data_IF_300310013389
#
_entry.id   IF_300310013389
#
_cell.length_a   1.000
_cell.length_b   1.000
_cell.length_c   1.000
_cell.angle_alpha   90.00
_cell.angle_beta   90.00
_cell.angle_gamma   90.00
#
_symmetry.space_group_name_H-M   'P 1'
#
loop_
_entity.id
_entity.type
_entity.pdbx_description
1 polymer ?
#
# COMPACT_ATOMS: atom_id res chain seq x y z
N UNK A 1 29.83 -4.19 -6.52
CA UNK A 1 29.26 -2.82 -5.87
C UNK A 1 29.27 -1.60 -7.06
N UNK A 2 27.72 -2.13 -8.12
CA UNK A 2 27.39 -1.20 -8.46
C UNK A 2 25.99 -0.22 -7.54
N UNK A 3 26.38 0.95 -7.38
CA UNK A 3 25.62 1.98 -7.16
C UNK A 3 24.85 1.55 -8.22
N UNK A 4 23.61 1.76 -7.85
CA UNK A 4 22.35 1.56 -8.70
C UNK A 4 21.76 2.74 -8.70
N UNK A 5 22.39 4.28 -9.53
CA UNK A 5 21.41 5.12 -9.45
C UNK A 5 20.05 5.32 -10.14
N UNK A 6 19.43 5.83 -8.68
CA UNK A 6 18.20 5.80 -8.80
C UNK A 6 17.53 6.69 -9.42
N UNK A 7 16.45 6.87 -9.81
CA UNK A 7 16.00 7.86 -10.99
C UNK A 7 14.90 8.90 -9.99
N UNK A 8 16.30 9.99 -10.19
CA UNK A 8 15.60 11.16 -9.60
C UNK A 8 13.61 11.59 -10.14
N UNK A 9 13.10 12.85 -9.75
CA UNK A 9 11.83 13.45 -9.77
C UNK A 9 11.83 13.28 -11.24
N UNK A 10 13.34 14.27 -11.96
CA UNK A 10 13.34 14.34 -13.21
C UNK A 10 13.38 13.15 -14.49
N UNK A 11 13.86 11.97 -13.93
CA UNK A 11 13.74 10.72 -14.27
C UNK A 11 12.66 9.99 -14.30
N UNK A 12 11.83 10.24 -13.46
CA UNK A 12 10.45 9.72 -13.61
C UNK A 12 9.11 10.42 -14.77
N UNK A 13 9.64 11.91 -14.65
CA UNK A 13 8.89 12.33 -15.63
C UNK A 13 9.68 12.15 -17.20
N UNK A 14 10.63 11.70 -17.07
CA UNK A 14 11.24 11.38 -18.47
C UNK A 14 11.05 9.84 -18.64
N UNK A 15 10.68 8.67 -17.81
CA UNK A 15 10.08 7.42 -18.43
C UNK A 15 8.72 7.38 -18.39
N UNK A 16 7.95 8.63 -18.09
CA UNK A 16 6.74 8.89 -18.25
C UNK A 16 6.10 10.06 -18.47
N UNK A 17 6.70 10.80 -20.21
CA UNK A 17 6.59 11.52 -19.71
C UNK A 17 5.05 12.06 -20.36
N UNK A 18 4.46 13.57 -19.73
CA UNK A 18 2.90 13.51 -19.93
C UNK A 18 1.84 13.08 -19.21
N UNK A 19 2.32 11.93 -18.12
CA UNK A 19 1.66 11.31 -17.19
C UNK A 19 1.04 12.62 -15.81
N UNK A 20 2.11 13.81 -15.66
CA UNK A 20 1.85 14.77 -14.73
C UNK A 20 2.01 14.27 -13.39
N UNK A 21 2.69 12.93 -12.97
CA UNK A 21 2.74 12.15 -11.84
C UNK A 21 2.96 13.06 -10.40
N UNK A 22 3.86 13.99 -10.45
CA UNK A 22 3.97 14.91 -9.47
C UNK A 22 2.84 15.76 -9.23
N UNK A 23 1.38 16.16 -10.11
CA UNK A 23 0.96 17.00 -10.06
C UNK A 23 -0.59 16.36 -9.04
N UNK A 24 -0.04 16.72 -7.43
CA UNK A 24 -1.00 16.47 -6.43
C UNK A 24 -2.36 17.05 -6.63
N UNK A 25 -3.21 15.43 -6.71
CA UNK A 25 -4.93 15.99 -6.24
C UNK A 25 -4.68 16.87 -5.28
N UNK A 26 -5.21 17.90 -5.18
CA UNK A 26 -5.99 18.90 -4.47
C UNK A 26 -7.07 18.51 -3.74
N UNK A 27 -7.01 17.90 -2.67
CA UNK A 27 -7.92 17.39 -2.05
C UNK A 27 -8.77 17.46 -1.29
N UNK A 28 -8.55 19.54 -1.57
CA UNK A 28 -9.95 20.43 -1.01
C UNK A 28 -10.57 20.67 -2.36
N UNK A 29 -10.40 20.47 -3.53
CA UNK A 29 -11.15 20.20 -4.27
C UNK A 29 -13.05 19.81 -4.41
N UNK A 30 -13.06 18.35 -3.54
CA UNK A 30 -14.29 17.81 -3.40
C UNK A 30 -14.50 18.12 -1.79
N UNK A 31 -14.41 19.61 -1.31
CA UNK A 31 -15.65 20.34 -0.32
C UNK A 31 -16.23 21.41 -1.03
N UNK A 32 -15.38 22.26 -1.89
CA UNK A 32 -16.00 23.20 -2.71
C UNK A 32 -16.72 23.12 -4.36
N UNK A 33 -17.72 23.09 -4.12
CA UNK A 33 -18.54 22.80 -5.77
C UNK A 33 -18.54 24.21 -6.78
N UNK A 34 -17.11 24.31 -7.25
CA UNK A 34 -16.69 25.54 -8.46
C UNK A 34 -16.04 25.28 -9.21
N UNK A 35 -14.92 24.24 -9.21
CA UNK A 35 -14.44 23.78 -9.86
C UNK A 35 -13.97 22.21 -9.80
N UNK A 36 -14.95 21.28 -10.55
CA UNK A 36 -14.94 19.97 -10.96
C UNK A 36 -13.75 19.37 -11.72
N UNK A 37 -12.73 20.01 -11.04
CA UNK A 37 -11.39 18.79 -11.93
C UNK A 37 -10.84 18.03 -10.53
N UNK A 38 -11.48 17.06 -11.52
CA UNK A 38 -11.17 15.69 -11.14
C UNK A 38 -9.65 15.33 -10.75
N UNK A 39 -9.03 14.27 -10.08
CA UNK A 39 -7.82 14.07 -10.05
C UNK A 39 -7.59 13.40 -11.31
N UNK A 40 -6.26 14.25 -12.41
CA UNK A 40 -6.53 13.40 -13.34
C UNK A 40 -6.04 12.14 -13.60
N UNK A 41 -5.53 11.17 -12.89
CA UNK A 41 -5.66 9.65 -12.34
C UNK A 41 -6.93 8.99 -12.81
N UNK A 42 -7.75 10.08 -12.28
CA UNK A 42 -9.74 9.35 -12.31
C UNK A 42 -9.43 9.81 -13.94
N UNK A 43 -9.60 10.62 -14.42
CA UNK A 43 -9.26 11.09 -15.67
C UNK A 43 -8.85 10.51 -16.81
N UNK A 44 -7.45 9.65 -16.69
CA UNK A 44 -6.99 8.78 -17.28
C UNK A 44 -7.21 7.44 -17.06
N UNK A 45 -8.35 7.13 -15.94
CA UNK A 45 -8.34 5.47 -15.77
C UNK A 45 -7.84 4.82 -16.32
N UNK A 46 -8.22 4.52 -17.52
CA UNK A 46 -7.38 3.12 -18.65
C UNK A 46 -6.26 3.73 -19.16
N UNK A 47 -5.47 4.70 -19.23
CA UNK A 47 -4.24 4.94 -19.63
C UNK A 47 -3.76 4.47 -18.05
N UNK A 48 -3.88 4.96 -17.09
CA UNK A 48 -3.06 4.53 -16.06
C UNK A 48 -3.61 3.03 -15.48
N UNK A 49 -4.44 2.31 -15.99
CA UNK A 49 -4.52 0.77 -15.75
C UNK A 49 -3.47 0.03 -16.97
N UNK A 50 -3.35 0.55 -18.68
CA UNK A 50 -2.71 0.25 -19.28
C UNK A 50 -1.14 0.34 -18.66
N UNK A 51 -1.04 1.02 -17.50
CA UNK A 51 0.51 1.21 -17.30
C UNK A 51 0.83 0.49 -16.44
N UNK A 52 -0.34 0.05 -15.43
CA UNK A 52 -0.30 -0.30 -14.28
C UNK A 52 -0.53 -1.86 -14.53
N UNK A 53 -1.11 -2.25 -15.53
CA UNK A 53 -1.38 -3.59 -16.08
C UNK A 53 0.27 -4.79 -15.99
N UNK A 54 1.22 -4.06 -16.88
CA UNK A 54 2.54 -4.05 -16.99
C UNK A 54 3.23 -5.12 -15.72
N UNK A 55 2.54 -4.00 -14.15
CA UNK A 55 2.60 -4.01 -12.94
C UNK A 55 2.16 -5.15 -12.21
N UNK A 56 1.02 -5.43 -12.87
CA UNK A 56 0.19 -6.54 -12.72
C UNK A 56 -0.74 -6.42 -11.48
N UNK A 57 -1.05 -4.95 -11.29
CA UNK A 57 -2.11 -3.79 -10.87
C UNK A 57 -2.99 -3.25 -11.70
N UNK A 58 -3.75 -2.42 -10.59
CA UNK A 58 -4.86 -2.08 -11.29
C UNK A 58 -5.38 -0.72 -10.50
N UNK A 59 -5.53 0.18 -10.31
CA UNK A 59 -6.49 1.65 -9.71
C UNK A 59 -7.99 0.99 -10.21
N UNK A 60 -8.82 0.65 -9.40
CA UNK A 60 -10.76 0.35 -9.23
C UNK A 60 -10.96 1.88 -8.39
N UNK A 61 -12.10 1.89 -9.37
CA UNK A 61 -13.08 3.31 -8.64
C UNK A 61 -13.64 2.44 -7.36
N UNK A 62 -13.68 2.99 -6.14
CA UNK A 62 -14.88 2.41 -4.87
C UNK A 62 -15.79 2.98 -5.28
N UNK A 63 -16.85 2.61 -4.17
CA UNK A 63 -18.35 2.80 -4.43
C UNK A 63 -18.73 3.80 -4.05
N UNK A 64 -17.44 5.24 -3.82
CA UNK A 64 -17.24 6.90 -3.80
C UNK A 64 -16.82 6.61 -4.74
N UNK A 65 -17.56 7.89 -5.00
CA UNK A 65 -17.03 9.08 -6.99
C UNK A 65 -15.73 9.58 -6.28
N UNK A 66 -14.53 9.15 -6.97
CA UNK A 66 -13.27 9.69 -6.72
C UNK A 66 -12.23 8.70 -5.95
N UNK A 67 -13.08 7.53 -5.35
CA UNK A 67 -11.78 7.02 -4.30
C UNK A 67 -11.33 6.15 -5.32
N UNK A 68 -10.08 5.76 -4.95
CA UNK A 68 -9.51 4.60 -6.01
C UNK A 68 -8.97 3.87 -4.80
N UNK A 69 -8.92 2.56 -5.13
CA UNK A 69 -8.33 1.28 -4.63
C UNK A 69 -7.02 1.42 -5.60
N UNK A 70 -6.26 0.88 -5.43
CA UNK A 70 -4.68 0.27 -6.05
C UNK A 70 -4.67 -1.50 -5.78
N UNK A 71 -5.37 -2.51 -6.53
CA UNK A 71 -5.51 -3.64 -6.32
C UNK A 71 -4.56 -4.39 -7.31
N UNK A 72 -4.62 -5.77 -6.62
CA UNK A 72 -4.02 -7.20 -7.96
C UNK A 72 -4.76 -7.68 -8.93
N UNK A 73 -3.86 -7.79 -9.98
CA UNK A 73 -4.75 -8.87 -11.00
C UNK A 73 -4.53 -9.93 -11.37
N UNK A 74 -5.35 -10.73 -11.51
CA UNK A 74 -4.81 -12.33 -11.37
C UNK A 74 -4.31 -12.20 -12.66
N UNK A 75 -2.79 -12.86 -12.51
CA UNK A 75 -2.34 -12.66 -13.78
C UNK A 75 -2.36 -14.45 -14.65
N UNK A 76 -2.94 -14.71 -15.28
CA UNK A 76 -2.92 -16.14 -16.17
C UNK A 76 -0.89 -16.59 -16.84
N UNK A 77 -0.94 -17.11 -15.63
CA UNK A 77 0.53 -17.98 -15.61
C UNK A 77 1.65 -17.68 -16.13
N UNK A 78 1.83 -16.28 -16.74
CA UNK A 78 3.01 -15.68 -17.53
C UNK A 78 4.23 -15.32 -16.02
N UNK A 79 5.38 -15.64 -16.81
CA UNK A 79 6.60 -15.66 -16.14
C UNK A 79 6.94 -14.35 -15.48
N UNK A 80 7.02 -14.03 -14.16
CA UNK A 80 7.41 -12.71 -13.82
C UNK A 80 8.44 -12.02 -14.08
N UNK A 81 8.25 -11.04 -15.30
CA UNK A 81 8.89 -10.02 -15.44
C UNK A 81 9.84 -9.12 -14.54
N UNK A 82 10.70 -9.82 -13.92
CA UNK A 82 11.45 -9.34 -12.88
C UNK A 82 12.09 -7.94 -13.50
N UNK A 83 12.48 -7.40 -14.38
CA UNK A 83 12.88 -6.22 -15.56
C UNK A 83 11.88 -5.23 -15.03
N UNK A 84 10.50 -5.20 -14.92
CA UNK A 84 9.79 -4.12 -14.12
C UNK A 84 10.03 -3.39 -12.76
N UNK A 85 10.15 -4.43 -12.05
CA UNK A 85 10.05 -4.58 -10.45
C UNK A 85 10.16 -3.10 -9.87
N UNK A 86 11.35 -2.22 -10.29
CA UNK A 86 11.76 -1.13 -10.20
C UNK A 86 10.55 -0.11 -10.59
N UNK A 87 10.32 0.10 -11.70
CA UNK A 87 9.54 1.14 -12.11
C UNK A 87 7.98 1.20 -11.07
N UNK A 88 7.65 -0.34 -11.07
CA UNK A 88 6.17 -0.48 -10.55
C UNK A 88 6.92 -0.07 -9.02
N UNK A 89 7.15 -0.02 -8.24
CA UNK A 89 7.83 0.96 -6.61
C UNK A 89 7.57 1.92 -6.61
N UNK A 90 8.35 2.54 -7.94
CA UNK A 90 8.18 3.99 -7.93
C UNK A 90 6.84 4.55 -8.05
N UNK A 91 6.23 4.24 -9.44
CA UNK A 91 5.13 4.20 -9.34
C UNK A 91 4.17 4.13 -8.31
N UNK A 92 4.30 3.35 -7.76
CA UNK A 92 3.28 3.09 -6.28
C UNK A 92 3.63 4.16 -5.00
N UNK A 93 4.98 4.55 -4.91
CA UNK A 93 5.74 5.55 -4.12
C UNK A 93 4.99 6.86 -4.26
N UNK A 94 5.13 7.16 -5.69
CA UNK A 94 4.54 8.56 -6.37
C UNK A 94 2.80 8.46 -6.06
N UNK A 95 2.11 7.29 -6.07
CA UNK A 95 0.59 7.05 -6.18
C UNK A 95 0.15 7.31 -4.83
N UNK A 96 1.34 7.19 -3.85
CA UNK A 96 1.03 7.19 -2.43
C UNK A 96 0.66 7.93 -1.96
N UNK A 97 2.18 9.13 -2.56
CA UNK A 97 2.74 10.59 -1.59
C UNK A 97 1.76 11.56 -2.34
N UNK A 98 1.23 11.63 -3.97
CA UNK A 98 0.79 12.38 -4.39
C UNK A 98 -0.26 12.25 -4.55
N UNK A 99 -1.10 11.43 -4.26
CA UNK A 99 -2.43 10.84 -4.81
C UNK A 99 -3.36 10.50 -3.65
N UNK A 100 -4.10 11.55 -2.71
CA UNK A 100 -5.20 11.04 -1.83
C UNK A 100 -6.30 10.75 -2.66
N UNK A 101 -6.99 10.96 -3.99
CA UNK A 101 -7.67 9.78 -4.31
C UNK A 101 -7.80 8.22 -3.85
N UNK A 102 -6.25 7.90 -3.76
CA UNK A 102 -5.93 6.30 -3.52
C UNK A 102 -6.10 6.46 -1.90
N UNK A 103 -7.09 5.83 -1.38
CA UNK A 103 -7.75 5.58 -0.38
C UNK A 103 -7.38 3.88 -0.24
N UNK A 104 -7.35 3.27 -0.86
CA UNK A 104 -7.00 1.42 -0.76
C UNK A 104 -5.85 0.99 -1.49
N UNK A 105 -5.40 0.25 -1.03
CA UNK A 105 -4.08 -0.67 -1.24
C UNK A 105 -3.51 -1.97 -1.41
N UNK A 106 -3.66 -2.74 -2.25
CA UNK A 106 -2.88 -3.82 -2.00
C UNK A 106 -1.29 -4.61 -2.45
N UNK A 107 -0.60 -4.95 -1.28
CA UNK A 107 0.50 -4.80 -1.26
C UNK A 107 0.96 -6.40 -1.21
N UNK A 108 1.76 -7.09 -2.30
CA UNK A 108 2.28 -8.56 -2.52
C UNK A 108 3.83 -8.41 -2.84
N UNK A 109 4.63 -9.64 -2.59
CA UNK A 109 5.80 -9.74 -2.58
C UNK A 109 6.24 -9.28 -4.11
N UNK A 110 5.33 -9.16 -5.40
CA UNK A 110 6.38 -8.58 -6.46
C UNK A 110 6.57 -7.34 -6.05
N UNK A 111 5.91 -6.71 -5.39
CA UNK A 111 6.65 -5.32 -5.19
C UNK A 111 7.82 -5.11 -3.66
N UNK A 112 8.42 -6.42 -3.32
CA UNK A 112 8.97 -6.76 -2.11
C UNK A 112 9.98 -7.65 -2.48
N UNK A 113 10.51 -8.31 -4.03
CA UNK A 113 11.46 -9.09 -4.61
C UNK A 113 12.48 -8.44 -5.57
N UNK A 114 13.65 -8.30 -5.49
CA UNK A 114 14.72 -7.88 -6.31
C UNK A 114 15.83 -6.99 -5.65
N UNK A 115 16.60 -6.33 -6.97
CA UNK A 115 17.58 -5.16 -6.18
C UNK A 115 16.44 -3.99 -5.69
N UNK A 116 17.55 -3.44 -5.17
CA UNK A 116 16.81 -2.06 -4.79
C UNK A 116 15.87 -1.60 -3.61
N UNK A 117 15.31 -2.94 -2.82
CA UNK A 117 14.64 -3.24 -1.42
C UNK A 117 14.47 -2.22 -0.56
N UNK A 118 15.77 -1.48 -0.08
CA UNK A 118 15.84 -1.03 1.40
C UNK A 118 15.67 0.43 0.79
N UNK A 119 15.43 0.86 -0.14
CA UNK A 119 15.24 2.18 -0.62
C UNK A 119 13.59 1.75 -1.02
N UNK A 120 13.17 1.31 -1.31
CA UNK A 120 11.93 0.84 -1.47
C UNK A 120 11.01 0.82 -0.22
N UNK A 121 11.57 0.24 0.53
CA UNK A 121 11.09 0.58 1.74
C UNK A 121 11.22 1.44 2.23
N UNK A 122 12.09 2.18 2.81
CA UNK A 122 12.33 3.83 3.01
C UNK A 122 10.95 4.44 2.54
N UNK A 123 11.09 4.60 1.32
CA UNK A 123 10.30 5.56 0.09
C UNK A 123 8.50 5.16 0.32
N UNK A 124 7.99 3.90 0.78
CA UNK A 124 7.07 3.33 0.99
C UNK A 124 6.35 3.87 2.53
N UNK A 125 7.18 3.13 3.65
CA UNK A 125 7.40 3.61 4.53
C UNK A 125 6.83 5.18 5.16
N UNK A 126 7.59 6.05 4.39
CA UNK A 126 7.70 7.51 4.53
C UNK A 126 6.30 8.11 3.87
N UNK A 127 5.67 7.17 2.86
CA UNK A 127 4.49 7.24 1.84
C UNK A 127 3.32 7.06 2.89
N UNK A 128 3.56 5.41 3.53
CA UNK A 128 2.38 5.44 4.66
C UNK A 128 2.19 6.58 6.04
N UNK A 129 3.28 6.52 6.22
CA UNK A 129 3.21 7.47 6.95
C UNK A 129 2.53 8.55 6.72
N UNK A 130 3.18 10.05 5.67
CA UNK A 130 2.53 10.34 5.62
C UNK A 130 0.96 10.52 4.70
N UNK A 131 0.62 9.86 4.36
CA UNK A 131 -0.72 9.37 3.45
C UNK A 131 -1.37 9.71 4.66
N UNK A 132 -2.73 10.97 4.56
CA UNK A 132 -3.61 10.82 5.83
C UNK A 132 -4.98 10.61 4.91
N UNK A 133 -4.84 9.95 3.39
CA UNK A 133 -5.97 9.04 2.87
C UNK A 133 -6.39 7.83 2.73
N UNK A 134 -5.47 6.61 2.99
CA UNK A 134 -5.43 5.89 2.82
C UNK A 134 -6.36 4.92 3.95
N UNK A 135 -7.72 4.46 3.81
CA UNK A 135 -8.13 3.63 4.89
C UNK A 135 -8.64 2.57 4.67
N UNK A 136 -8.01 1.17 3.24
CA UNK A 136 -7.86 0.29 2.93
C UNK A 136 -6.14 -0.27 2.74
N UNK A 137 -5.95 -1.19 3.66
CA UNK A 137 -4.77 -1.62 3.36
C UNK A 137 -4.68 -3.52 3.07
N UNK A 138 -4.25 -4.00 2.28
CA UNK A 138 -4.21 -5.22 2.24
C UNK A 138 -2.88 -5.86 2.01
N UNK A 139 -2.53 -6.82 2.66
CA UNK A 139 -0.90 -7.25 2.87
C UNK A 139 -1.03 -8.92 2.28
N UNK A 140 -0.56 -9.12 1.03
CA UNK A 140 -1.18 -10.83 0.49
C UNK A 140 0.32 -11.03 0.05
N UNK A 141 -0.07 -12.30 0.27
CA UNK A 141 1.48 -13.60 0.52
C UNK A 141 2.42 -13.18 0.78
N UNK A 142 2.84 -11.81 1.47
CA UNK A 142 3.70 -11.29 2.06
C UNK A 142 5.09 -12.47 2.70
N UNK A 143 5.44 -13.63 2.34
CA UNK A 143 6.32 -14.31 2.99
C UNK A 143 7.30 -15.36 1.83
N UNK A 144 8.18 -15.38 2.43
CA UNK A 144 9.06 -15.95 3.25
C UNK A 144 10.52 -15.34 4.22
N UNK A 145 11.48 -14.50 3.22
CA UNK A 145 12.61 -14.08 3.25
C UNK A 145 13.05 -12.92 3.85
N UNK A 146 11.94 -11.94 3.73
CA UNK A 146 11.93 -10.26 3.71
C UNK A 146 12.00 -9.62 5.16
N UNK A 147 12.40 -10.49 6.52
CA UNK A 147 11.77 -10.15 7.78
C UNK A 147 12.23 -8.88 8.11
N UNK A 148 13.23 -8.62 7.56
CA UNK A 148 13.82 -7.07 8.12
C UNK A 148 12.62 -5.75 7.09
N UNK A 149 11.94 -6.37 6.00
CA UNK A 149 11.09 -5.12 5.24
C UNK A 149 9.63 -5.26 6.15
N UNK A 150 9.45 -6.23 6.85
CA UNK A 150 8.40 -6.61 7.64
C UNK A 150 8.24 -5.32 8.77
N UNK A 151 8.88 -5.44 9.59
CA UNK A 151 9.82 -4.74 10.47
C UNK A 151 9.35 -3.26 10.30
N UNK A 152 9.89 -3.07 9.91
CA UNK A 152 9.86 -0.97 9.44
C UNK A 152 8.27 -0.84 8.84
N UNK A 153 7.74 -1.96 7.92
CA UNK A 153 7.02 -1.42 7.49
C UNK A 153 5.67 -2.01 8.35
N UNK A 154 5.49 -2.97 9.52
CA UNK A 154 4.67 -2.71 10.31
C UNK A 154 4.84 -2.19 11.66
N UNK A 155 6.09 -1.35 11.87
CA UNK A 155 6.50 -0.23 12.76
C UNK A 155 5.29 1.14 12.44
N UNK A 156 5.53 1.54 10.93
CA UNK A 156 4.64 2.74 10.89
C UNK A 156 3.10 2.41 10.44
N UNK A 157 2.77 1.40 10.38
CA UNK A 157 1.20 0.57 10.36
C UNK A 157 0.52 0.81 11.45
N UNK A 158 1.55 0.82 12.46
CA UNK A 158 1.04 1.46 14.03
C UNK A 158 0.57 2.49 14.43
N UNK A 159 1.14 3.62 13.03
CA UNK A 159 0.49 4.82 13.19
C UNK A 159 -0.54 5.40 12.48
N UNK A 160 -0.75 4.49 11.75
CA UNK A 160 -2.29 4.93 10.11
C UNK A 160 -3.56 4.72 11.70
N UNK A 161 -3.59 5.75 12.00
CA UNK A 161 -4.93 6.04 12.64
C UNK A 161 -6.14 6.37 11.92
N UNK A 162 -5.93 6.40 10.59
CA UNK A 162 -7.91 6.47 9.65
C UNK A 162 -7.75 5.21 8.93
N UNK A 163 -6.92 4.09 9.11
CA UNK A 163 -7.20 2.96 8.90
C UNK A 163 -8.23 2.33 8.99
N UNK A 164 -9.11 1.74 8.28
CA UNK A 164 -10.25 1.32 8.50
C UNK A 164 -10.09 -0.54 8.31
N UNK A 165 -9.73 -0.83 7.14
CA UNK A 165 -9.57 -2.19 6.67
C UNK A 165 -8.33 -2.71 6.22
N UNK A 166 -7.72 -3.37 7.20
CA UNK A 166 -6.26 -4.25 7.72
C UNK A 166 -6.78 -5.71 6.72
N UNK A 167 -5.68 -6.38 6.05
CA UNK A 167 -5.97 -7.82 5.85
C UNK A 167 -4.62 -7.57 5.21
N UNK A 168 -4.46 -9.25 6.21
CA UNK A 168 -3.11 -9.72 6.11
C UNK A 168 -3.15 -10.92 5.83
N UNK A 169 -2.93 -11.33 4.85
CA UNK A 169 -2.75 -12.91 4.67
C UNK A 169 -1.54 -13.27 3.75
N UNK A 170 -1.16 -14.67 4.88
CA UNK A 170 0.20 -14.49 5.01
C UNK A 170 0.19 -16.37 4.25
N UNK A 171 1.59 -16.63 3.78
CA UNK A 171 2.18 -18.06 3.87
C UNK A 171 3.39 -18.55 5.04
N UNK A 172 3.76 -17.36 5.79
CA UNK A 172 5.20 -18.16 6.31
C UNK A 172 5.09 -17.61 7.73
N UNK A 173 6.21 -17.87 8.89
CA UNK A 173 6.54 -17.16 10.01
C UNK A 173 5.71 -15.75 9.77
N UNK A 174 5.08 -15.84 11.03
CA UNK A 174 4.24 -13.94 11.24
C UNK A 174 5.91 -13.61 11.89
N UNK A 175 5.83 -12.56 11.66
CA UNK A 175 6.46 -11.10 12.71
C UNK A 175 6.49 -11.49 14.01
N UNK A 176 7.09 -10.95 14.88
CA UNK A 176 7.13 -10.97 16.53
C UNK A 176 6.12 -9.73 16.85
N UNK A 177 6.60 -8.53 15.95
CA UNK A 177 6.25 -7.46 15.96
C UNK A 177 4.68 -7.42 15.45
N UNK A 178 4.01 -8.29 14.24
CA UNK A 178 2.66 -8.30 14.07
C UNK A 178 1.56 -7.51 15.39
N UNK A 179 1.88 -8.68 16.49
CA UNK A 179 1.20 -8.83 17.52
C UNK A 179 0.82 -7.40 18.28
N UNK A 180 1.90 -6.81 18.17
CA UNK A 180 1.96 -5.12 18.33
C UNK A 180 1.51 -4.31 17.70
N UNK A 181 1.38 -3.94 16.36
CA UNK A 181 0.89 -3.29 15.23
C UNK A 181 -0.35 -4.16 15.57
N UNK A 182 -0.70 -5.00 15.36
CA UNK A 182 -2.27 -5.25 15.58
C UNK A 182 -3.30 -4.83 16.74
N UNK A 183 -2.19 -4.79 17.96
CA UNK A 183 -2.55 -4.52 19.43
C UNK A 183 -2.43 -2.79 18.67
N UNK A 184 -2.27 -1.82 18.60
CA UNK A 184 -1.88 -0.45 17.74
C UNK A 184 -3.10 0.27 17.47
N UNK A 185 -3.35 -0.80 16.17
CA UNK A 185 -4.43 -0.47 15.45
C UNK A 185 -5.73 -0.50 15.61
N UNK A 186 -6.05 -2.28 17.01
CA UNK A 186 -7.12 -2.54 17.22
C UNK A 186 -7.46 -1.24 18.38
N UNK A 187 -6.36 -0.17 19.07
CA UNK A 187 -6.78 0.94 19.49
C UNK A 187 -6.99 2.26 18.76
N UNK A 188 -7.41 1.88 17.38
CA UNK A 188 -7.53 2.85 16.65
C UNK A 188 -8.83 3.00 16.48
N UNK A 189 -9.79 4.26 16.38
CA UNK A 189 -11.24 4.11 16.32
C UNK A 189 -11.43 3.24 15.09
N UNK A 190 -10.69 3.99 14.42
CA UNK A 190 -11.11 4.19 12.75
C UNK A 190 -11.10 2.73 12.00
N UNK A 191 -10.42 1.88 12.73
CA UNK A 191 -10.16 0.27 12.44
C UNK A 191 -11.76 -0.38 12.30
N UNK A 192 -12.37 -0.68 11.37
CA UNK A 192 -13.78 -1.46 11.63
C UNK A 192 -13.33 -3.06 11.22
N UNK A 193 -12.14 -3.38 10.09
CA UNK A 193 -12.05 -4.34 9.48
C UNK A 193 -10.69 -5.04 9.78
N UNK A 194 -10.67 -5.88 10.52
CA UNK A 194 -9.33 -6.72 10.61
C UNK A 194 -9.86 -8.08 9.88
N UNK A 195 -8.69 -8.69 8.93
CA UNK A 195 -8.71 -9.99 8.73
C UNK A 195 -7.47 -10.59 9.07
N UNK A 196 -7.23 -11.74 9.00
CA UNK A 196 -5.92 -12.29 9.28
C UNK A 196 -6.04 -13.49 9.02
N UNK A 197 -5.02 -14.05 7.69
CA UNK A 197 -5.14 -15.16 7.59
C UNK A 197 -3.57 -15.64 7.42
N UNK A 198 -3.40 -17.24 7.18
CA UNK A 198 -2.37 -18.07 6.82
C UNK A 198 -1.38 -17.71 7.94
N UNK A 199 -1.20 -16.86 9.04
CA UNK A 199 -0.48 -16.42 9.47
C UNK A 199 -0.09 -18.07 10.43
N UNK A 200 1.50 -18.38 10.43
CA UNK A 200 2.28 -19.11 11.54
C UNK A 200 2.90 -18.37 13.25
N UNK A 201 1.69 -18.23 13.65
CA UNK A 201 1.87 -18.18 15.15
C UNK A 201 2.43 -18.89 16.23
N UNK A 202 3.26 -18.75 17.07
CA UNK A 202 3.52 -19.60 18.52
C UNK A 202 2.37 -19.22 19.45
N UNK A 203 2.33 -20.18 19.92
CA UNK A 203 0.98 -20.46 21.22
C UNK A 203 0.92 -19.22 22.33
N UNK A 204 2.15 -18.38 22.28
CA UNK A 204 2.45 -16.98 23.42
C UNK A 204 1.52 -16.19 22.33
N UNK A 205 2.05 -15.66 20.65
CA UNK A 205 1.89 -14.99 19.92
C UNK A 205 0.24 -14.85 19.32
N UNK A 206 0.02 -16.03 19.42
CA UNK A 206 -1.65 -16.39 18.85
C UNK A 206 -2.72 -15.77 20.59
N UNK A 207 -2.15 -16.06 21.60
CA UNK A 207 -3.18 -16.05 22.91
C UNK A 207 -2.92 -14.55 23.01
N UNK A 208 -1.90 -13.74 22.66
CA UNK A 208 -2.04 -12.51 22.89
C UNK A 208 -2.56 -11.89 21.82
N UNK A 209 -2.69 -12.16 20.31
CA UNK A 209 -3.51 -11.77 19.53
C UNK A 209 -4.81 -11.87 19.80
N UNK A 210 -5.67 -12.90 20.10
CA UNK A 210 -7.08 -13.38 20.43
C UNK A 210 -7.05 -12.01 21.92
N UNK A 211 -6.54 -12.08 22.96
CA UNK A 211 -6.54 -11.37 23.91
C UNK A 211 -6.79 -9.85 23.35
N UNK A 212 -5.87 -9.20 22.33
CA UNK A 212 -5.79 -7.89 22.13
C UNK A 212 -7.14 -7.72 21.15
N UNK A 213 -7.64 -8.56 20.21
CA UNK A 213 -8.78 -8.48 19.69
C UNK A 213 -10.31 -8.68 20.91
N UNK A 214 -10.38 -9.18 21.87
CA UNK A 214 -10.98 -9.31 22.96
C UNK A 214 -11.02 -7.66 23.63
N UNK A 215 -10.35 -7.53 23.91
CA UNK A 215 -9.92 -6.05 24.45
C UNK A 215 -10.51 -4.79 23.78
N UNK A 216 -10.78 -5.10 22.31
CA UNK A 216 -10.73 -4.09 21.48
C UNK A 216 -12.01 -3.05 22.28
N UNK A 217 -12.02 -2.13 22.29
CA UNK A 217 -13.22 -0.72 22.64
C UNK A 217 -14.05 -1.16 22.12
N UNK A 218 -15.07 -1.49 22.14
CA UNK A 218 -16.80 -0.97 21.32
C UNK A 218 -16.96 0.32 21.28
N UNK A 219 -16.82 0.93 19.82
CA UNK A 219 -17.46 1.94 19.91
C UNK A 219 -18.62 2.14 19.37
N UNK A 220 -18.88 2.73 20.81
CA UNK A 220 -20.53 3.46 21.02
C UNK A 220 -21.06 4.26 19.54
#
# INVERSE_FOLDING_TARGET
MLDQVWLNEDDIDALFPGLGLHRPCTAEVHRNLSSTSYCHIIERLCFWNCVLWHAGFQLRELTAPGELSLVRVARDGGRRQEQHGRDVRLLFHVLLECHRCVVGVELDDVLVEGSGLREFRVRVSSAFRDNTSLRSLKLVSLFSDYRFIQEDLFADLGSMTQLRELVISATGKAVSRLVDVVRSLLRSASLSTLSLSGLRLNGINSQLLVKAVAEKPHSD
#
